data_IF_769870502453
#
_entry.id   IF_769870502453
#
_cell.length_a   1.000
_cell.length_b   1.000
_cell.length_c   1.000
_cell.angle_alpha   90.00
_cell.angle_beta   90.00
_cell.angle_gamma   90.00
#
_symmetry.space_group_name_H-M   'P 1'
#
loop_
_entity.id
_entity.type
_entity.pdbx_description
1 polymer ?
#
# COMPACT_ATOMS: atom_id res chain seq x y z
N UNK A 1 -8.06 36.04 -19.80
CA UNK A 1 -9.18 35.79 -18.91
C UNK A 1 -8.68 34.59 -18.37
N UNK A 2 -7.67 34.35 -16.89
CA UNK A 2 -7.64 33.09 -16.48
C UNK A 2 -8.50 32.20 -16.50
N UNK A 3 -8.69 30.77 -17.02
CA UNK A 3 -9.58 29.54 -16.65
C UNK A 3 -9.09 29.53 -15.55
N UNK A 4 -10.03 29.42 -14.48
CA UNK A 4 -9.83 28.94 -13.16
C UNK A 4 -9.30 27.82 -13.41
N UNK A 5 -8.45 26.78 -13.22
CA UNK A 5 -8.29 24.75 -13.64
C UNK A 5 -8.64 24.53 -12.36
N UNK A 6 -8.49 24.88 -11.22
CA UNK A 6 -9.09 24.63 -9.87
C UNK A 6 -10.44 24.61 -9.57
N UNK A 7 -11.21 23.72 -10.35
CA UNK A 7 -12.87 24.17 -10.08
C UNK A 7 -13.26 23.49 -8.99
N UNK A 8 -14.35 23.89 -8.26
CA UNK A 8 -15.03 23.32 -7.38
C UNK A 8 -15.15 21.54 -7.64
N UNK A 9 -15.41 21.18 -8.98
CA UNK A 9 -15.62 20.00 -9.03
C UNK A 9 -14.10 19.20 -8.92
N UNK A 10 -13.53 19.70 -9.29
CA UNK A 10 -11.60 19.29 -9.03
C UNK A 10 -11.76 19.09 -7.45
N UNK A 11 -12.26 19.90 -6.25
CA UNK A 11 -12.07 20.05 -5.34
C UNK A 11 -13.27 19.18 -4.35
N UNK A 12 -14.27 19.06 -4.62
CA UNK A 12 -15.26 17.93 -4.49
C UNK A 12 -14.87 16.78 -4.81
N UNK A 13 -14.14 16.36 -6.00
CA UNK A 13 -13.46 14.96 -6.50
C UNK A 13 -12.15 14.35 -5.57
N UNK A 14 -11.52 15.73 -5.06
CA UNK A 14 -10.13 14.84 -4.24
C UNK A 14 -10.80 15.27 -2.97
N UNK A 15 -11.62 15.58 -2.24
CA UNK A 15 -12.26 15.30 -0.94
C UNK A 15 -13.12 14.22 -1.00
N UNK A 16 -14.12 14.02 -1.87
CA UNK A 16 -14.16 12.60 -1.81
C UNK A 16 -13.35 11.85 -2.06
N UNK A 17 -12.44 11.23 -2.59
CA UNK A 17 -10.89 10.58 -2.87
C UNK A 17 -10.88 9.96 -1.51
N UNK A 18 -10.16 11.12 -1.11
CA UNK A 18 -9.37 11.35 0.81
C UNK A 18 -10.48 10.72 1.38
N UNK A 19 -11.76 10.91 1.56
CA UNK A 19 -12.81 10.72 2.21
C UNK A 19 -12.76 8.72 2.33
N UNK A 20 -12.36 8.31 1.17
CA UNK A 20 -12.38 6.96 1.31
C UNK A 20 -14.01 6.57 1.00
N UNK A 21 -13.83 4.71 1.60
CA UNK A 21 -15.51 4.24 1.58
C UNK A 21 -15.73 3.04 1.32
N UNK A 22 -16.80 2.47 0.90
CA UNK A 22 -16.91 0.84 0.54
C UNK A 22 -15.87 0.99 -1.36
N UNK A 23 -16.13 0.05 -1.70
CA UNK A 23 -15.39 -0.91 -3.08
C UNK A 23 -16.09 0.11 -3.50
N UNK A 24 -17.71 -0.25 -4.08
CA UNK A 24 -17.94 0.65 -4.60
C UNK A 24 -18.17 2.13 -4.99
N UNK A 25 -17.93 2.95 -3.91
CA UNK A 25 -17.83 3.79 -3.73
C UNK A 25 -16.12 4.71 -4.39
N UNK A 26 -15.12 3.67 -3.72
CA UNK A 26 -13.91 4.12 -4.08
C UNK A 26 -13.90 3.93 -5.76
N UNK A 27 -14.12 3.23 -6.27
CA UNK A 27 -14.42 2.73 -8.22
C UNK A 27 -14.96 3.89 -8.22
N UNK A 28 -16.25 4.45 -7.75
CA UNK A 28 -16.67 5.95 -8.71
C UNK A 28 -16.41 6.86 -8.76
N UNK A 29 -15.73 7.09 -7.18
CA UNK A 29 -14.71 8.38 -6.41
C UNK A 29 -13.41 8.11 -7.45
N UNK A 30 -12.76 7.36 -7.71
CA UNK A 30 -11.93 7.03 -8.73
C UNK A 30 -11.81 7.76 -10.30
N UNK A 31 -13.08 7.25 -10.60
CA UNK A 31 -13.43 7.69 -12.06
C UNK A 31 -13.59 8.95 -12.31
N UNK A 32 -14.37 10.04 -10.68
CA UNK A 32 -14.63 10.94 -10.80
C UNK A 32 -13.49 11.72 -10.78
N UNK A 33 -12.15 11.49 -9.71
CA UNK A 33 -11.00 12.35 -10.08
C UNK A 33 -10.23 11.99 -11.00
N UNK A 34 -10.09 10.76 -11.90
CA UNK A 34 -9.74 10.78 -12.88
C UNK A 34 -10.03 12.06 -13.90
N UNK A 35 -11.74 11.85 -13.98
CA UNK A 35 -12.85 12.63 -15.16
C UNK A 35 -12.20 14.49 -14.58
N UNK A 36 -12.37 14.61 -13.33
CA UNK A 36 -11.77 15.85 -13.24
C UNK A 36 -10.08 16.06 -12.77
N UNK A 37 -9.32 15.47 -12.92
CA UNK A 37 -8.17 15.65 -12.99
C UNK A 37 -7.63 15.97 -14.66
N UNK A 38 -8.25 15.16 -15.69
CA UNK A 38 -8.08 14.92 -16.84
C UNK A 38 -7.75 16.50 -17.28
N UNK A 39 -8.44 17.56 -17.25
CA UNK A 39 -7.91 19.47 -17.43
C UNK A 39 -6.42 19.72 -16.41
N UNK A 40 -6.43 19.55 -16.16
CA UNK A 40 -5.26 19.88 -15.30
C UNK A 40 -3.84 19.47 -15.79
N UNK A 41 -3.04 21.07 -15.75
CA UNK A 41 -1.44 20.60 -16.19
C UNK A 41 -0.97 19.32 -16.01
N UNK A 42 -0.10 18.60 -17.13
CA UNK A 42 0.23 17.07 -16.88
C UNK A 42 1.32 17.28 -15.75
N UNK A 43 2.05 18.09 -14.83
CA UNK A 43 2.47 18.04 -14.21
C UNK A 43 1.88 17.25 -12.47
N UNK A 44 0.83 18.21 -12.60
CA UNK A 44 -0.23 17.13 -11.56
C UNK A 44 -0.37 15.73 -11.43
N UNK A 45 -0.03 14.96 -12.87
CA UNK A 45 -0.71 13.68 -13.60
C UNK A 45 1.17 13.17 -13.82
N UNK A 46 2.07 13.50 -13.14
CA UNK A 46 2.97 12.75 -13.04
C UNK A 46 3.92 12.90 -11.55
N UNK A 47 4.13 11.52 -11.90
CA UNK A 47 5.13 11.49 -10.06
C UNK A 47 6.47 10.88 -10.89
N UNK A 48 7.62 11.34 -10.32
CA UNK A 48 8.88 10.91 -10.49
C UNK A 48 9.53 9.84 -9.24
N UNK A 49 9.02 10.42 -7.93
CA UNK A 49 9.04 9.73 -6.68
C UNK A 49 8.72 7.89 -6.98
N UNK A 50 9.59 7.12 -6.20
CA UNK A 50 8.87 5.77 -5.46
C UNK A 50 7.37 5.83 -5.18
N UNK A 51 6.64 5.53 -5.67
CA UNK A 51 4.98 4.83 -4.82
C UNK A 51 5.58 3.40 -3.93
N UNK A 52 4.31 3.76 -2.45
CA UNK A 52 4.27 2.51 -1.76
C UNK A 52 2.55 2.67 -1.62
N UNK A 53 2.29 1.03 -1.32
CA UNK A 53 0.88 1.27 -1.19
C UNK A 53 1.14 -0.22 0.09
N UNK A 54 0.41 0.02 1.04
CA UNK A 54 0.19 -1.14 2.05
C UNK A 54 -1.15 -2.15 1.50
N UNK A 55 -1.48 -3.11 1.68
CA UNK A 55 -2.80 -3.80 1.58
C UNK A 55 -2.76 -5.15 2.49
N UNK A 56 -3.89 -5.68 2.87
CA UNK A 56 -3.88 -6.63 3.56
C UNK A 56 -4.75 -7.93 2.69
N UNK A 57 -3.99 -9.07 2.76
CA UNK A 57 -4.57 -10.20 1.62
C UNK A 57 -5.29 -11.64 2.66
N UNK A 58 -6.24 -12.09 2.25
CA UNK A 58 -6.63 -13.42 2.26
C UNK A 58 -5.74 -14.07 1.14
N UNK A 59 -5.88 -15.12 1.84
CA UNK A 59 -5.03 -16.64 1.17
C UNK A 59 -5.40 -16.79 -0.11
N UNK A 60 -6.73 -16.07 -0.94
CA UNK A 60 -6.62 -16.08 -2.54
C UNK A 60 -6.24 -15.12 -3.07
N UNK A 61 -6.21 -14.21 -2.87
CA UNK A 61 -5.19 -12.79 -3.15
C UNK A 61 -3.97 -12.76 -3.10
N UNK A 62 -3.49 -13.27 -1.56
CA UNK A 62 -1.74 -14.15 -2.28
C UNK A 62 -1.65 -15.12 -3.06
N UNK A 63 -2.42 -15.75 -3.38
CA UNK A 63 -2.31 -16.98 -4.25
C UNK A 63 -2.34 -16.52 -6.04
N UNK A 64 -3.27 -15.24 -6.40
CA UNK A 64 -3.10 -14.64 -7.38
C UNK A 64 -2.27 -13.75 -7.56
N UNK A 65 -1.15 -13.13 -6.54
CA UNK A 65 -0.10 -12.50 -6.22
C UNK A 65 0.99 -13.43 -6.88
N UNK A 66 1.46 -14.48 -5.99
CA UNK A 66 2.35 -15.57 -5.92
C UNK A 66 2.52 -16.43 -7.02
N UNK A 67 1.24 -17.12 -6.95
CA UNK A 67 1.00 -18.23 -7.95
C UNK A 67 0.71 -17.67 -9.26
N UNK A 68 -0.06 -16.62 -9.58
CA UNK A 68 -0.64 -16.19 -10.65
C UNK A 68 0.06 -15.22 -11.34
N UNK A 69 1.23 -14.82 -10.34
CA UNK A 69 1.76 -13.07 -10.98
C UNK A 69 1.20 -12.51 -10.82
N UNK A 70 0.22 -12.29 -10.95
CA UNK A 70 -1.33 -11.31 -11.74
C UNK A 70 -2.53 -10.64 -10.41
N UNK A 71 -2.22 -9.84 -9.72
CA UNK A 71 -3.08 -9.04 -8.69
C UNK A 71 -3.93 -7.83 -9.40
N UNK A 72 -5.14 -8.15 -9.92
CA UNK A 72 -5.73 -7.37 -10.57
C UNK A 72 -6.15 -5.99 -9.53
N UNK A 73 -5.69 -4.93 -10.34
CA UNK A 73 -5.87 -3.25 -9.40
C UNK A 73 -7.01 -2.52 -10.34
N UNK A 74 -6.96 -1.25 -9.83
CA UNK A 74 -7.71 -0.71 -10.06
C UNK A 74 -7.16 1.16 -9.98
N UNK A 75 -7.96 2.30 -10.19
CA UNK A 75 -7.69 3.14 -10.02
C UNK A 75 -7.32 2.95 -7.71
N UNK A 76 -5.63 4.00 -7.47
CA UNK A 76 -5.90 3.20 -5.82
C UNK A 76 -5.07 4.48 -5.38
N UNK A 77 -5.10 4.54 -4.43
CA UNK A 77 -4.29 5.10 -3.48
C UNK A 77 -2.39 4.85 -3.09
N UNK A 78 -2.03 5.79 -3.58
CA UNK A 78 -0.04 5.35 -3.15
C UNK A 78 0.15 6.54 -2.28
N UNK A 79 1.12 6.08 -1.62
CA UNK A 79 2.34 7.32 -1.16
C UNK A 79 3.72 7.07 -1.35
N UNK A 80 4.45 8.14 -1.48
CA UNK A 80 5.68 8.79 -1.97
C UNK A 80 6.44 8.23 -0.42
N UNK A 81 5.85 7.99 0.92
CA UNK A 81 6.47 7.66 1.70
C UNK A 81 6.74 5.97 2.59
N UNK A 82 7.54 5.14 2.24
CA UNK A 82 7.65 4.49 3.35
C UNK A 82 6.95 4.23 4.76
N UNK A 83 7.56 5.21 5.24
CA UNK A 83 7.25 5.33 6.93
C UNK A 83 5.51 5.42 6.76
N UNK A 84 4.55 5.98 6.27
CA UNK A 84 3.43 6.29 5.90
C UNK A 84 3.01 4.72 5.66
N UNK A 85 3.54 4.38 4.65
CA UNK A 85 2.70 2.81 4.02
C UNK A 85 3.26 1.78 5.06
N UNK A 86 4.25 2.24 5.51
CA UNK A 86 4.19 1.33 6.94
C UNK A 86 3.13 1.26 8.14
N UNK A 87 3.04 2.37 8.51
CA UNK A 87 2.20 2.60 9.87
C UNK A 87 0.39 2.89 9.43
N UNK A 88 0.40 3.06 7.62
CA UNK A 88 -1.18 2.69 7.43
C UNK A 88 -2.41 1.69 7.83
N UNK A 89 -3.00 2.31 8.56
CA UNK A 89 -4.15 1.35 9.15
C UNK A 89 -3.60 0.40 10.43
N UNK A 90 -2.80 1.46 11.67
CA UNK A 90 -1.75 1.66 12.31
C UNK A 90 -0.72 0.22 12.45
N UNK A 91 -0.25 -0.22 11.17
CA UNK A 91 0.61 -0.79 10.98
C UNK A 91 0.39 -2.10 10.25
N UNK A 92 1.01 -3.29 11.12
CA UNK A 92 0.83 -4.48 10.44
C UNK A 92 -0.79 -5.16 10.34
N UNK A 93 -1.12 -5.87 9.54
CA UNK A 93 -2.62 -6.19 9.59
C UNK A 93 -2.73 -7.30 10.65
N UNK A 94 -4.26 -7.17 11.23
CA UNK A 94 -4.28 -8.60 12.00
C UNK A 94 -4.22 -9.70 11.81
N UNK A 95 -4.32 -10.99 12.79
CA UNK A 95 -4.30 -12.39 12.60
C UNK A 95 -5.26 -12.63 11.61
N UNK A 96 -4.99 -13.82 10.69
CA UNK A 96 -5.31 -13.85 9.30
C UNK A 96 -5.66 -13.38 8.19
N UNK A 97 -4.52 -12.13 8.54
CA UNK A 97 -4.35 -11.60 6.97
C UNK A 97 -2.96 -11.33 6.70
N UNK A 98 -2.55 -11.38 5.58
CA UNK A 98 -0.98 -11.29 4.82
C UNK A 98 -0.88 -9.70 4.65
N UNK A 99 -0.39 -8.84 5.41
CA UNK A 99 0.45 -7.40 4.88
C UNK A 99 1.38 -7.99 4.16
N UNK A 100 1.19 -6.33 3.04
CA UNK A 100 2.22 -6.68 1.91
C UNK A 100 2.25 -5.30 1.60
N UNK A 101 3.39 -4.47 1.41
CA UNK A 101 3.90 -3.28 0.66
C UNK A 101 4.31 -3.58 -0.55
N UNK A 102 3.46 -2.93 -1.68
CA UNK A 102 4.08 -2.74 -2.43
C UNK A 102 4.99 -1.88 -2.81
N UNK A 103 5.77 -1.58 -3.54
CA UNK A 103 6.66 -0.62 -4.83
C UNK A 103 6.64 -0.22 -6.31
N UNK A 104 6.36 1.08 -6.32
CA UNK A 104 6.66 0.82 -7.88
C UNK A 104 7.10 2.13 -8.56
N UNK A 105 7.88 2.56 -9.23
CA UNK A 105 7.72 3.85 -10.08
C UNK A 105 6.92 3.87 -11.01
N UNK A 106 5.47 4.95 -11.06
CA UNK A 106 4.47 4.85 -11.63
C UNK A 106 4.64 5.06 -13.06
N UNK A 107 4.28 4.03 -13.75
CA UNK A 107 4.60 3.66 -15.45
C UNK A 107 3.99 5.08 -15.75
N UNK A 108 4.49 5.63 -16.85
CA UNK A 108 4.15 6.50 -17.84
C UNK A 108 2.46 6.64 -18.10
N UNK A 109 2.13 7.32 -18.00
CA UNK A 109 0.47 7.28 -18.04
C UNK A 109 -0.81 7.08 -16.87
N UNK A 110 0.45 6.75 -15.65
CA UNK A 110 -0.86 5.74 -14.75
C UNK A 110 -1.33 6.55 -13.83
N UNK A 111 -0.38 7.85 -13.71
CA UNK A 111 -0.80 8.92 -12.67
C UNK A 111 -2.39 10.08 -12.72
N UNK A 112 -3.20 9.65 -11.95
CA UNK A 112 -4.69 9.69 -12.01
C UNK A 112 -4.39 11.31 -11.28
N UNK A 113 -3.39 11.41 -10.38
CA UNK A 113 -3.57 12.83 -9.59
C UNK A 113 -1.84 12.69 -8.84
N UNK A 114 -1.23 13.39 -8.62
CA UNK A 114 -0.56 13.69 -7.80
C UNK A 114 -1.00 14.85 -6.69
N UNK A 115 -1.33 14.40 -5.51
CA UNK A 115 -2.45 14.78 -4.65
C UNK A 115 -0.80 16.27 -3.80
N UNK A 116 0.23 15.18 -3.70
CA UNK A 116 1.45 16.19 -3.29
C UNK A 116 1.98 16.82 -3.67
N UNK A 117 1.75 17.30 -5.35
CA UNK A 117 1.60 18.20 -6.61
C UNK A 117 0.66 19.32 -6.25
N UNK A 118 -0.69 18.70 -6.09
CA UNK A 118 -1.81 19.87 -6.27
C UNK A 118 -1.96 20.28 -4.54
N UNK A 119 -1.48 20.02 -3.84
CA UNK A 119 -1.51 20.22 -2.28
C UNK A 119 0.01 21.72 -2.15
N UNK A 120 0.67 21.34 -3.10
CA UNK A 120 2.28 22.26 -2.71
C UNK A 120 1.39 23.88 -3.63
N UNK A 121 0.81 23.35 -4.73
CA UNK A 121 0.60 24.57 -5.39
C UNK A 121 -0.61 25.72 -4.80
N UNK A 122 0.08 27.08 -4.47
CA UNK A 122 -0.67 27.74 -3.37
C UNK A 122 -1.98 28.16 -4.37
N UNK A 123 -2.60 27.91 -5.93
CA UNK A 123 -3.57 28.79 -6.62
C UNK A 123 -4.50 27.39 -6.07
N UNK A 124 -4.36 26.30 -5.99
CA UNK A 124 -5.28 25.12 -5.48
C UNK A 124 -5.53 25.35 -3.88
N UNK A 125 -4.38 26.20 -3.39
CA UNK A 125 -5.24 26.43 -1.88
C UNK A 125 -6.27 27.42 -1.87
N UNK A 126 -6.05 28.38 -2.54
CA UNK A 126 -6.42 29.26 -3.16
C UNK A 126 -8.16 29.13 -2.98
N UNK A 127 -7.88 28.35 -3.96
CA UNK A 127 -9.55 27.51 -4.87
C UNK A 127 -10.12 26.64 -3.78
N UNK A 128 -9.56 26.50 -2.41
CA UNK A 128 -10.00 25.24 -1.73
C UNK A 128 -10.27 26.05 -0.42
N UNK A 129 -9.56 27.29 -0.31
CA UNK A 129 -10.48 28.18 0.76
C UNK A 129 -11.48 28.88 0.15
N UNK A 130 -11.84 29.52 -1.23
CA UNK A 130 -12.94 29.92 -1.65
C UNK A 130 -14.28 28.76 -2.02
N UNK A 131 -13.60 27.40 -1.73
CA UNK A 131 -15.26 26.72 -2.37
C UNK A 131 -15.07 25.55 -1.08
N UNK A 132 -14.48 25.62 0.05
CA UNK A 132 -14.33 24.32 0.91
C UNK A 132 -15.83 24.60 1.38
N UNK A 133 -16.68 25.46 2.03
CA UNK A 133 -17.94 25.59 2.26
C UNK A 133 -19.06 25.26 2.17
N UNK A 134 -18.84 24.84 0.67
CA UNK A 134 -19.92 24.49 -0.48
C UNK A 134 -19.35 23.29 -0.77
N UNK A 135 -18.38 22.42 -0.04
CA UNK A 135 -17.79 20.76 -0.43
C UNK A 135 -18.14 19.73 0.23
N UNK A 136 -19.13 19.16 0.19
CA UNK A 136 -19.79 17.64 0.74
C UNK A 136 -18.91 17.01 1.18
N UNK A 137 -18.67 16.46 2.51
CA UNK A 137 -17.66 15.95 3.39
C UNK A 137 -16.26 16.62 3.47
N UNK A 138 -16.24 17.40 3.19
CA UNK A 138 -15.14 18.28 2.85
C UNK A 138 -13.97 17.76 4.58
N UNK A 139 -14.87 17.94 5.43
CA UNK A 139 -14.05 17.90 6.86
C UNK A 139 -14.11 16.05 7.20
N UNK A 140 -14.57 15.42 6.30
CA UNK A 140 -13.71 13.54 6.27
C UNK A 140 -13.31 13.62 5.21
N UNK A 141 -12.56 14.39 4.34
CA UNK A 141 -12.00 13.93 3.19
C UNK A 141 -11.04 15.25 3.49
N UNK A 142 -11.07 16.41 2.07
CA UNK A 142 -9.61 17.03 1.89
C UNK A 142 -9.19 17.92 3.59
N UNK A 143 -10.51 18.19 3.98
CA UNK A 143 -9.89 19.48 4.96
C UNK A 143 -9.61 18.27 6.40
N UNK A 144 -9.82 17.20 6.49
CA UNK A 144 -9.23 16.28 7.53
C UNK A 144 -7.89 16.01 7.09
N UNK A 145 -7.62 15.46 5.69
CA UNK A 145 -6.27 14.91 5.65
C UNK A 145 -5.45 15.78 5.05
N UNK A 146 -5.67 16.34 3.85
CA UNK A 146 -4.73 17.40 2.77
C UNK A 146 -3.44 17.07 2.30
N UNK A 147 -2.54 16.77 2.65
CA UNK A 147 -1.20 16.15 1.73
C UNK A 147 -0.44 15.26 3.19
N UNK A 148 -1.09 15.32 4.19
CA UNK A 148 -0.71 14.52 5.05
C UNK A 148 -0.12 12.75 5.10
N UNK A 149 -0.88 12.23 3.83
CA UNK A 149 -0.44 11.08 3.11
C UNK A 149 0.50 11.04 1.91
N UNK A 150 0.82 12.01 1.40
CA UNK A 150 1.73 12.41 0.51
C UNK A 150 1.18 11.31 -0.66
N UNK A 151 -0.14 11.76 -0.93
CA UNK A 151 -0.86 10.77 -1.70
C UNK A 151 -0.74 11.08 -3.37
N UNK A 152 -0.51 9.58 -4.30
CA UNK A 152 -0.72 9.96 -5.73
C UNK A 152 -1.85 8.80 -5.70
N UNK A 153 -2.52 9.09 -6.55
CA UNK A 153 -3.25 8.38 -7.28
C UNK A 153 -3.08 7.87 -8.91
N UNK A 154 -2.75 6.67 -8.13
CA UNK A 154 -2.28 5.67 -9.72
C UNK A 154 -3.46 4.66 -9.91
N UNK A 155 -3.91 4.82 -11.52
CA UNK A 155 -4.33 4.17 -11.87
C UNK A 155 -3.27 2.19 -12.85
N UNK A 156 -3.60 1.49 -12.16
CA UNK A 156 -2.61 -0.03 -12.39
C UNK A 156 -3.93 -0.77 -12.66
N UNK A 157 -3.42 -1.81 -14.04
CA UNK A 157 -4.13 -2.96 -14.57
C UNK A 157 -3.68 -4.40 -13.32
N UNK A 158 -2.78 -4.17 -13.19
CA UNK A 158 -2.61 -5.84 -12.10
C UNK A 158 -1.07 -4.90 -11.48
N UNK A 159 -0.77 -5.85 -9.79
CA UNK A 159 0.25 -6.07 -9.55
C UNK A 159 0.83 -7.07 -9.77
N UNK A 160 2.25 -7.73 -9.24
CA UNK A 160 3.73 -8.63 -9.80
C UNK A 160 4.12 -8.89 -8.59
N UNK A 161 4.74 -9.91 -8.34
CA UNK A 161 5.85 -10.16 -7.28
C UNK A 161 6.97 -9.50 -7.51
N UNK A 162 7.57 -9.18 -8.23
CA UNK A 162 8.65 -7.78 -8.97
C UNK A 162 8.00 -6.08 -7.96
N UNK A 163 6.38 -6.67 -8.24
CA UNK A 163 6.53 -4.93 -7.18
C UNK A 163 6.20 -4.99 -6.15
N UNK A 164 6.50 -6.38 -5.37
CA UNK A 164 6.45 -6.76 -3.61
C UNK A 164 7.63 -5.99 -2.95
N UNK A 165 7.28 -5.31 -2.00
CA UNK A 165 8.67 -4.41 -1.55
C UNK A 165 8.74 -5.34 0.26
N UNK A 166 7.92 -5.37 0.63
CA UNK A 166 7.55 -5.90 2.49
C UNK A 166 6.33 -7.18 2.48
N UNK A 167 6.91 -7.68 3.00
CA UNK A 167 6.08 -8.82 3.92
C UNK A 167 5.81 -8.52 5.17
N UNK A 168 4.47 -7.85 6.30
CA UNK A 168 3.91 -7.76 7.27
C UNK A 168 2.95 -8.99 8.10
N UNK A 169 3.41 -9.23 8.96
CA UNK A 169 2.83 -10.41 9.77
C UNK A 169 2.89 -9.91 11.37
N UNK A 170 2.85 -11.23 11.87
CA UNK A 170 3.38 -10.90 13.62
C UNK A 170 4.27 -11.94 13.37
N UNK A 171 5.79 -11.68 13.98
CA UNK A 171 7.13 -12.48 14.20
C UNK A 171 6.25 -13.47 15.33
N UNK A 172 6.55 -14.84 15.08
CA UNK A 172 6.73 -16.04 16.39
C UNK A 172 7.09 -15.37 17.44
N UNK A 173 6.59 -15.43 18.57
CA UNK A 173 6.99 -15.62 19.72
C UNK A 173 8.52 -16.06 20.58
N UNK A 174 9.16 -15.50 20.94
CA UNK A 174 10.58 -15.41 21.60
C UNK A 174 10.91 -17.20 20.82
N UNK A 175 10.04 -18.22 22.05
CA UNK A 175 10.45 -19.14 21.96
C UNK A 175 10.00 -20.33 20.53
N UNK A 176 9.08 -19.56 19.80
CA UNK A 176 9.00 -20.43 18.42
C UNK A 176 10.38 -19.58 17.34
N UNK A 177 10.87 -18.45 17.87
CA UNK A 177 11.39 -17.71 16.58
C UNK A 177 13.23 -18.39 16.99
N UNK A 178 13.28 -18.64 18.34
CA UNK A 178 15.01 -19.15 18.52
C UNK A 178 14.77 -20.94 18.17
N UNK A 179 13.48 -21.42 18.70
CA UNK A 179 13.24 -23.01 17.96
C UNK A 179 13.32 -23.16 16.51
N UNK A 180 12.54 -22.35 15.93
CA UNK A 180 12.91 -22.28 14.36
C UNK A 180 14.34 -22.41 13.85
N UNK A 181 15.23 -21.55 14.41
CA UNK A 181 16.59 -20.73 13.88
C UNK A 181 17.07 -22.41 15.16
N UNK A 182 17.30 -23.02 16.07
CA UNK A 182 18.22 -24.08 16.54
C UNK A 182 17.81 -25.18 15.51
N UNK A 183 16.55 -25.41 15.21
CA UNK A 183 15.85 -26.51 14.93
C UNK A 183 15.57 -27.80 15.97
N UNK A 184 15.43 -26.84 17.03
CA UNK A 184 15.32 -27.94 18.67
C UNK A 184 14.84 -26.97 19.58
N UNK A 185 14.21 -27.82 20.90
CA UNK A 185 13.81 -26.77 21.69
C UNK A 185 14.70 -25.91 22.75
N UNK A 186 14.47 -24.05 22.78
CA UNK A 186 15.65 -23.55 23.13
C UNK A 186 15.54 -23.66 24.46
N UNK A 187 17.24 -23.65 24.93
CA UNK A 187 17.54 -23.99 26.51
C UNK A 187 17.16 -22.21 27.38
N UNK A 188 17.09 -22.19 28.63
CA UNK A 188 17.29 -20.68 29.16
C UNK A 188 17.60 -20.04 28.83
N UNK A 189 19.21 -20.19 28.79
CA UNK A 189 20.32 -19.58 28.26
C UNK A 189 20.07 -18.76 26.78
N UNK A 190 19.86 -19.84 26.08
CA UNK A 190 19.74 -19.30 24.56
C UNK A 190 18.39 -18.31 24.45
N UNK A 191 17.41 -18.64 25.09
CA UNK A 191 16.27 -17.27 25.05
C UNK A 191 16.42 -16.19 25.63
N UNK A 192 17.59 -16.21 26.64
CA UNK A 192 18.26 -14.92 27.43
C UNK A 192 18.97 -14.29 26.53
N UNK A 193 19.77 -15.45 25.31
CA UNK A 193 20.95 -14.16 24.61
C UNK A 193 20.18 -13.93 23.10
N UNK A 194 18.75 -14.62 22.93
CA UNK A 194 18.33 -13.69 22.21
C UNK A 194 17.59 -12.77 22.16
N UNK A 195 17.12 -12.76 23.62
CA UNK A 195 16.23 -10.79 23.72
C UNK A 195 17.32 -10.58 24.07
N UNK A 196 18.98 -10.51 24.73
CA UNK A 196 19.57 -9.46 24.28
C UNK A 196 20.30 -8.90 23.29
N UNK A 197 20.47 -10.23 22.00
CA UNK A 197 20.32 -9.59 20.79
C UNK A 197 19.42 -8.65 20.09
N UNK A 198 18.18 -9.18 20.41
CA UNK A 198 17.02 -8.32 20.03
C UNK A 198 16.59 -7.35 20.06
N UNK A 199 17.22 -6.93 21.45
CA UNK A 199 17.26 -5.59 22.10
C UNK A 199 18.38 -4.59 21.43
N UNK A 200 19.75 -5.56 21.49
CA UNK A 200 20.80 -4.18 20.83
C UNK A 200 20.58 -4.02 19.11
N UNK A 201 19.71 -5.06 18.65
CA UNK A 201 18.98 -4.88 17.47
C UNK A 201 17.69 -3.48 17.18
N UNK A 202 17.26 -3.66 18.67
CA UNK A 202 16.10 -2.71 18.51
C UNK A 202 14.80 -3.52 18.03
N UNK A 203 14.70 -4.72 17.94
CA UNK A 203 14.11 -5.40 17.85
C UNK A 203 13.07 -6.14 18.89
N UNK A 204 11.17 -6.27 18.93
CA UNK A 204 10.60 -6.57 19.94
C UNK A 204 10.05 -7.90 19.40
N UNK A 205 10.69 -8.81 19.65
CA UNK A 205 9.90 -10.58 19.51
C UNK A 205 8.31 -10.58 19.58
N UNK A 206 7.82 -11.27 18.92
CA UNK A 206 5.98 -11.25 19.16
C UNK A 206 5.70 -10.06 18.53
N UNK A 207 6.63 -8.66 18.51
CA UNK A 207 5.70 -7.85 17.65
C UNK A 207 5.59 -7.72 16.04
N UNK A 208 4.58 -6.55 15.96
CA UNK A 208 4.07 -6.06 14.46
C UNK A 208 5.98 -5.91 13.51
N UNK A 209 6.06 -6.96 12.38
CA UNK A 209 7.16 -6.50 11.78
C UNK A 209 6.71 -6.36 10.33
N UNK A 210 7.45 -5.27 9.92
CA UNK A 210 7.78 -5.49 8.19
C UNK A 210 9.35 -5.86 8.25
N UNK A 211 9.20 -6.95 6.98
CA UNK A 211 10.35 -7.80 6.52
C UNK A 211 10.97 -6.37 5.86
N UNK A 212 12.68 -6.66 5.86
CA UNK A 212 13.49 -5.62 4.65
C UNK A 212 13.27 -6.55 3.28
N UNK A 213 13.59 -5.57 2.76
CA UNK A 213 13.05 -6.08 0.88
C UNK A 213 13.95 -7.29 0.61
N UNK A 214 15.39 -7.13 1.00
CA UNK A 214 16.54 -8.72 1.30
C UNK A 214 15.81 -9.57 1.82
N UNK A 215 15.07 -9.31 3.43
CA UNK A 215 14.19 -10.90 3.94
C UNK A 215 13.00 -10.90 3.36
N UNK A 216 12.07 -10.50 2.35
CA UNK A 216 11.05 -10.32 1.80
C UNK A 216 11.85 -11.23 0.18
N UNK A 217 12.78 -10.59 -0.44
CA UNK A 217 13.38 -11.70 -1.68
C UNK A 217 13.81 -13.01 -1.01
N UNK A 218 14.41 -13.06 0.36
CA UNK A 218 15.07 -14.21 0.25
C UNK A 218 13.47 -15.68 0.55
N UNK A 219 12.42 -14.87 1.16
CA UNK A 219 10.99 -15.67 0.89
C UNK A 219 10.90 -15.99 -0.18
N UNK A 220 10.68 -15.18 -1.14
CA UNK A 220 9.78 -15.11 -2.58
C UNK A 220 10.75 -16.25 -3.23
N UNK A 221 12.24 -16.12 -2.93
CA UNK A 221 12.54 -16.65 -3.37
C UNK A 221 12.69 -18.56 -3.13
N UNK A 222 12.68 -19.06 -1.78
CA UNK A 222 12.25 -19.93 -1.18
C UNK A 222 11.12 -20.70 -1.21
N UNK A 223 10.04 -19.46 -1.69
CA UNK A 223 8.47 -20.19 -1.64
C UNK A 223 8.36 -20.66 -3.15
N UNK A 224 9.28 -20.32 -4.33
CA UNK A 224 9.33 -20.59 -5.52
C UNK A 224 8.64 -22.34 -5.79
N UNK A 225 9.91 -23.09 -5.42
CA UNK A 225 9.75 -23.99 -5.59
C UNK A 225 8.07 -24.80 -4.83
N UNK A 226 7.80 -24.36 -4.15
CA UNK A 226 6.48 -24.97 -3.05
C UNK A 226 4.91 -24.36 -4.02
N UNK A 227 4.89 -23.05 -4.46
CA UNK A 227 4.40 -22.53 -5.54
C UNK A 227 4.42 -23.72 -6.54
N UNK A 228 5.41 -23.91 -7.45
CA UNK A 228 5.35 -24.78 -8.18
C UNK A 228 4.86 -26.36 -8.15
N UNK A 229 4.75 -26.39 -7.11
CA UNK A 229 4.67 -28.15 -6.34
C UNK A 229 2.57 -27.95 -6.06
N UNK A 230 2.52 -26.76 -5.62
CA UNK A 230 0.97 -26.68 -5.43
C UNK A 230 0.36 -26.38 -7.02
N UNK A 231 0.92 -25.47 -7.86
CA UNK A 231 0.21 -25.24 -9.02
C UNK A 231 -0.31 -26.77 -9.65
N UNK A 232 0.52 -27.39 -9.48
CA UNK A 232 0.80 -28.98 -10.25
C UNK A 232 -0.20 -29.78 -9.49
N UNK A 233 -0.59 -29.47 -8.13
CA UNK A 233 -1.70 -30.24 -7.80
C UNK A 233 -3.05 -29.96 -7.87
N UNK A 234 -3.33 -28.30 -7.79
CA UNK A 234 -4.30 -27.92 -8.26
C UNK A 234 -5.03 -27.82 -9.73
N UNK A 235 -3.87 -28.49 -10.89
CA UNK A 235 -4.08 -28.82 -11.76
C UNK A 235 -4.22 -30.24 -12.30
N UNK A 236 -3.84 -31.12 -11.51
CA UNK A 236 -4.59 -32.48 -11.13
C UNK A 236 -5.93 -32.64 -10.43
N UNK A 237 -6.00 -31.89 -9.51
CA UNK A 237 -7.11 -31.99 -8.84
C UNK A 237 -8.70 -31.40 -9.90
N UNK A 238 -8.17 -30.54 -10.77
CA UNK A 238 -8.88 -30.33 -11.68
C UNK A 238 -9.22 -30.57 -12.87
N UNK A 239 -8.60 -31.90 -12.78
CA UNK A 239 -8.40 -32.61 -14.59
C UNK A 239 -9.20 -34.37 -13.82
N UNK A 240 -9.69 -33.91 -12.28
CA UNK A 240 -10.41 -35.13 -11.94
C UNK A 240 -11.53 -35.06 -11.55
#
# INVERSE_FOLDING_TARGET
MTTEIFTRDLIQAVSDWQRGGSHDQKVKRGERLKTAAALLPKYFRTCAATCFRQEAHKNDRVWQLLADNHLPETIASWTTDIAIAKAFKGGVPPAGLQGIIFKIMPPKGSVVLNLTALHADPAFQAAVETHKASIDGYHDGLGRWGDSQREVALELGNLDQASVHSYGGFSGNRETLVELHLQRKPSPEELAEFEELAKKAGITPGGEWWLSESGTQAILTRMQPHITRLKQKKAGAANS
#
